data_IF_893903946304
#
_entry.id   IF_893903946304
#
_cell.length_a   1.000
_cell.length_b   1.000
_cell.length_c   1.000
_cell.angle_alpha   90.00
_cell.angle_beta   90.00
_cell.angle_gamma   90.00
#
_symmetry.space_group_name_H-M   'P 1'
#
loop_
_entity.id
_entity.type
_entity.pdbx_description
1 polymer ?
#
# COMPACT_ATOMS: atom_id res chain seq x y z
N UNK A 1 -23.13 -14.79 -8.86
CA UNK A 1 -22.33 -13.77 -8.13
C UNK A 1 -22.03 -13.97 -7.26
N UNK A 2 -20.64 -14.24 -6.39
CA UNK A 2 -20.34 -14.46 -4.97
C UNK A 2 -20.28 -13.49 -4.54
N UNK A 3 -21.76 -13.15 -2.92
CA UNK A 3 -22.28 -12.11 -2.38
C UNK A 3 -21.19 -11.99 -1.32
N UNK A 4 -20.63 -10.71 -1.36
CA UNK A 4 -19.70 -9.92 -0.24
C UNK A 4 -20.44 -9.53 0.37
N UNK A 5 -19.96 -9.88 1.71
CA UNK A 5 -20.03 -9.39 3.27
C UNK A 5 -20.29 -7.99 3.49
N UNK A 6 -21.50 -7.71 4.02
CA UNK A 6 -21.23 -6.33 4.01
C UNK A 6 -20.44 -5.66 5.40
N UNK A 7 -20.32 -4.18 5.24
CA UNK A 7 -19.19 -3.91 5.89
C UNK A 7 -19.90 -4.09 7.30
N UNK A 8 -18.96 -4.33 8.33
CA UNK A 8 -18.96 -4.02 9.76
C UNK A 8 -18.67 -3.10 10.69
N UNK A 9 -19.38 -2.55 11.74
CA UNK A 9 -18.78 -1.76 13.26
C UNK A 9 -17.76 -2.59 13.93
N UNK A 10 -16.40 -1.49 13.55
CA UNK A 10 -15.86 -2.28 15.10
C UNK A 10 -16.35 -1.94 15.93
N UNK A 11 -16.01 -2.92 17.12
CA UNK A 11 -16.13 -3.10 18.31
C UNK A 11 -15.15 -2.60 19.54
N UNK A 12 -14.03 -2.53 19.15
CA UNK A 12 -12.63 -1.78 19.75
C UNK A 12 -11.94 -1.07 18.48
N UNK A 13 -11.44 0.08 19.07
CA UNK A 13 -10.60 0.44 17.94
C UNK A 13 -9.73 1.84 19.52
N UNK A 14 -8.18 1.76 18.47
CA UNK A 14 -8.01 3.34 19.16
C UNK A 14 -6.60 3.42 18.46
N UNK A 15 -5.71 4.50 19.18
CA UNK A 15 -4.34 4.81 18.69
C UNK A 15 -3.26 4.20 19.77
N UNK A 16 -2.19 3.52 18.89
CA UNK A 16 -1.02 2.65 19.75
C UNK A 16 0.28 3.86 18.75
N UNK A 17 1.06 4.29 20.10
CA UNK A 17 1.91 4.85 20.48
C UNK A 17 2.96 3.75 20.08
N UNK A 18 3.85 3.81 19.00
CA UNK A 18 5.18 3.37 18.13
C UNK A 18 6.12 3.80 17.87
N UNK A 19 6.16 4.97 18.95
CA UNK A 19 7.83 5.42 18.68
C UNK A 19 7.37 6.55 17.90
N UNK A 20 8.51 7.38 18.31
CA UNK A 20 9.23 8.51 17.27
C UNK A 20 7.95 9.32 17.03
N UNK A 21 7.18 9.37 18.02
CA UNK A 21 6.20 10.88 17.29
C UNK A 21 4.83 10.21 17.06
N UNK A 22 4.58 9.13 16.43
CA UNK A 22 4.20 8.03 15.84
C UNK A 22 2.62 7.33 16.73
N UNK A 23 1.59 7.89 16.51
CA UNK A 23 0.39 7.23 16.56
C UNK A 23 -0.21 6.92 15.73
N UNK A 24 -0.65 5.12 15.81
CA UNK A 24 -0.79 4.37 14.54
C UNK A 24 -2.51 3.99 15.03
N UNK A 25 -3.51 4.69 14.28
CA UNK A 25 -4.93 4.17 14.53
C UNK A 25 -5.40 2.47 14.18
N UNK A 26 -5.69 1.86 14.81
CA UNK A 26 -6.41 0.05 14.60
C UNK A 26 -8.18 0.52 15.09
N UNK A 27 -8.21 -0.39 14.61
CA UNK A 27 -9.47 -1.08 14.83
C UNK A 27 -9.94 -2.28 14.48
N UNK A 28 -10.68 -3.17 15.60
CA UNK A 28 -11.31 -4.76 15.57
C UNK A 28 -12.83 -4.76 15.10
N UNK A 29 -12.92 -5.27 14.23
CA UNK A 29 -13.80 -5.98 13.93
C UNK A 29 -14.92 -7.39 13.97
N UNK A 30 -15.73 -7.48 13.87
CA UNK A 30 -16.62 -9.29 13.69
C UNK A 30 -16.28 -10.13 15.23
N UNK A 31 -16.04 -11.25 15.02
CA UNK A 31 -15.84 -11.99 16.23
C UNK A 31 -15.11 -11.99 17.70
N UNK A 32 -15.10 -11.33 18.33
CA UNK A 32 -13.61 -11.70 19.74
C UNK A 32 -13.05 -12.44 19.78
N UNK A 33 -13.55 -14.13 19.35
CA UNK A 33 -13.17 -15.25 20.00
C UNK A 33 -12.99 -16.11 17.88
N UNK A 34 -13.31 -15.29 17.16
CA UNK A 34 -12.87 -15.56 16.08
C UNK A 34 -11.48 -15.69 15.65
N UNK A 35 -10.90 -16.01 14.73
CA UNK A 35 -9.47 -16.19 14.11
C UNK A 35 -9.33 -15.01 13.63
N UNK A 36 -7.95 -14.50 14.23
CA UNK A 36 -7.27 -13.41 14.76
C UNK A 36 -6.67 -12.70 12.50
N UNK A 37 -7.62 -12.22 12.10
CA UNK A 37 -6.87 -11.73 10.80
C UNK A 37 -6.58 -10.31 10.35
N UNK A 38 -5.55 -9.93 9.78
CA UNK A 38 -5.01 -8.32 9.81
C UNK A 38 -4.88 -8.08 8.68
N UNK A 39 -5.98 -7.07 8.04
CA UNK A 39 -6.01 -6.39 6.77
C UNK A 39 -4.94 -5.17 6.68
N UNK A 40 -3.88 -5.49 5.79
CA UNK A 40 -2.95 -4.48 5.29
C UNK A 40 -3.17 -4.06 4.26
N UNK A 41 -3.56 -2.22 4.07
CA UNK A 41 -3.47 -1.68 3.15
C UNK A 41 -2.86 -1.60 2.22
N UNK A 42 -3.10 -0.79 1.01
CA UNK A 42 -2.19 -0.54 0.14
C UNK A 42 -1.79 1.09 -0.02
N UNK A 43 -1.53 1.34 -1.45
CA UNK A 43 -0.98 2.92 -1.51
C UNK A 43 0.28 2.42 -1.95
N UNK A 44 1.04 3.15 -1.40
CA UNK A 44 1.27 3.03 0.32
C UNK A 44 0.87 4.06 0.79
N UNK A 45 0.32 4.52 2.02
CA UNK A 45 -0.28 5.28 2.44
C UNK A 45 -1.59 5.86 2.29
N UNK A 46 -2.55 4.72 1.90
CA UNK A 46 -4.04 4.78 1.42
C UNK A 46 -4.83 5.22 2.89
N UNK A 47 -4.40 3.95 4.14
CA UNK A 47 -5.47 4.12 4.79
C UNK A 47 -6.52 2.71 4.64
N UNK A 48 -7.30 2.53 5.98
CA UNK A 48 -8.43 1.44 5.82
C UNK A 48 -9.62 2.47 5.01
N UNK A 49 -10.35 1.67 4.87
CA UNK A 49 -11.69 1.93 4.93
C UNK A 49 -12.49 0.90 4.75
N UNK A 50 -13.87 1.78 5.24
CA UNK A 50 -15.20 0.63 5.43
C UNK A 50 -15.26 -0.23 4.48
N UNK A 51 -14.74 -0.52 3.22
CA UNK A 51 -14.71 -2.04 2.28
C UNK A 51 -13.89 -2.72 2.21
N UNK A 52 -13.05 -2.32 3.69
CA UNK A 52 -11.97 -3.26 3.68
C UNK A 52 -12.37 -4.23 5.41
N UNK A 53 -13.55 -3.84 5.74
CA UNK A 53 -14.23 -4.55 7.15
C UNK A 53 -15.41 -5.38 6.21
N UNK A 54 -15.03 -6.15 5.62
CA UNK A 54 -15.98 -6.96 4.70
C UNK A 54 -15.22 -8.59 5.06
N UNK A 55 -15.54 -8.88 6.06
CA UNK A 55 -15.45 -10.32 6.40
C UNK A 55 -16.40 -11.27 6.89
N UNK A 56 -15.67 -12.13 7.06
CA UNK A 56 -17.59 -13.56 7.91
C UNK A 56 -17.34 -12.95 9.03
N UNK A 57 -17.99 -12.32 9.57
CA UNK A 57 -18.17 -11.34 10.86
C UNK A 57 -18.09 -12.90 12.37
N UNK A 58 -18.53 -13.61 11.82
CA UNK A 58 -18.72 -15.18 12.57
C UNK A 58 -17.27 -15.63 12.94
N UNK A 59 -16.55 -15.77 12.15
CA UNK A 59 -15.65 -16.42 12.21
C UNK A 59 -14.05 -15.82 12.13
N UNK A 60 -14.16 -14.78 12.05
CA UNK A 60 -13.02 -13.45 11.77
C UNK A 60 -12.79 -12.61 13.11
N UNK A 61 -11.79 -12.44 13.73
CA UNK A 61 -11.39 -11.28 14.32
C UNK A 61 -10.81 -10.13 13.64
N UNK A 62 -11.21 -9.48 13.31
CA UNK A 62 -10.78 -8.64 11.76
C UNK A 62 -9.68 -7.35 12.04
N UNK A 63 -8.31 -7.34 12.64
CA UNK A 63 -7.85 -6.20 12.61
C UNK A 63 -7.33 -5.34 11.41
N UNK A 64 -7.77 -4.00 11.75
CA UNK A 64 -7.38 -2.73 10.49
C UNK A 64 -6.31 -2.09 11.28
N UNK A 65 -5.57 -1.49 10.34
CA UNK A 65 -4.84 -0.22 10.81
C UNK A 65 -4.34 0.76 9.72
N UNK A 66 -4.40 2.02 10.15
CA UNK A 66 -3.90 2.72 9.27
C UNK A 66 -2.30 2.96 9.52
N UNK A 67 -1.19 2.81 8.42
CA UNK A 67 -0.09 2.82 8.74
C UNK A 67 0.65 4.01 9.19
N UNK A 68 1.88 4.18 9.50
CA UNK A 68 2.03 5.72 10.03
C UNK A 68 2.22 6.53 8.83
N UNK A 69 1.69 7.68 9.31
CA UNK A 69 2.06 8.77 7.82
C UNK A 69 0.03 9.16 7.60
N UNK A 70 -0.93 7.97 7.82
CA UNK A 70 -1.48 7.70 6.67
C UNK A 70 -3.23 7.64 7.72
N UNK A 71 -4.65 7.96 6.54
CA UNK A 71 -5.44 7.74 7.23
C UNK A 71 -6.17 8.80 8.71
N UNK A 72 -6.24 8.27 9.79
CA UNK A 72 -6.10 8.42 10.79
C UNK A 72 -5.16 8.28 12.00
N UNK A 73 -4.13 7.70 11.77
CA UNK A 73 -2.73 7.95 12.49
C UNK A 73 -1.87 9.51 12.24
N UNK A 74 -0.95 9.62 12.77
CA UNK A 74 -0.51 11.04 13.22
C UNK A 74 0.65 10.50 13.60
N UNK A 75 2.05 12.00 13.27
CA UNK A 75 1.29 12.55 12.31
C UNK A 75 1.28 12.51 11.09
N UNK A 76 0.40 13.06 10.26
CA UNK A 76 -0.35 12.44 8.76
C UNK A 76 1.40 13.33 7.91
N UNK A 77 1.28 12.26 6.69
CA UNK A 77 2.41 12.82 5.37
C UNK A 77 1.63 13.74 4.69
N UNK A 78 0.60 14.49 4.72
CA UNK A 78 0.12 15.49 3.96
C UNK A 78 0.90 16.89 4.51
N UNK A 79 0.81 17.24 6.17
CA UNK A 79 1.84 17.91 6.74
C UNK A 79 2.85 18.09 5.87
N UNK A 80 3.70 18.60 5.06
CA UNK A 80 4.79 19.16 4.68
C UNK A 80 5.83 19.17 6.34
N UNK A 81 5.83 19.74 7.18
CA UNK A 81 6.50 19.98 8.36
C UNK A 81 6.56 18.21 8.71
N UNK A 82 5.44 17.39 8.57
CA UNK A 82 6.02 15.87 9.33
C UNK A 82 7.16 15.26 8.92
N UNK A 83 8.05 15.20 10.13
CA UNK A 83 9.24 14.17 9.72
C UNK A 83 9.01 12.52 9.01
N UNK A 84 9.24 12.47 7.79
CA UNK A 84 8.85 11.28 7.42
C UNK A 84 10.26 9.90 7.54
N UNK A 85 11.17 10.27 8.19
CA UNK A 85 12.36 9.27 8.68
C UNK A 85 12.35 7.96 8.87
N UNK A 86 11.41 8.68 10.35
CA UNK A 86 10.61 7.16 10.72
C UNK A 86 9.51 5.94 9.97
N UNK A 87 9.22 7.13 9.03
CA UNK A 87 8.08 6.12 7.79
C UNK A 87 8.91 4.79 6.87
N UNK A 88 9.73 4.31 7.47
CA UNK A 88 10.31 3.15 6.61
C UNK A 88 9.63 1.45 6.53
N UNK A 89 9.80 0.75 6.06
CA UNK A 89 9.73 -0.92 5.87
C UNK A 89 9.36 -1.03 7.20
N UNK A 90 10.66 -1.13 7.87
CA UNK A 90 11.30 -1.46 9.19
C UNK A 90 10.07 -1.25 9.94
N UNK A 91 10.14 0.52 10.23
CA UNK A 91 9.36 0.60 11.46
C UNK A 91 7.51 -0.11 10.98
N UNK A 92 7.35 0.06 9.96
CA UNK A 92 5.67 -0.24 9.45
C UNK A 92 5.82 -2.32 9.92
N UNK A 93 7.04 -2.88 9.89
CA UNK A 93 7.24 -4.25 9.96
C UNK A 93 6.96 -4.17 11.69
N UNK A 94 8.00 -3.08 12.28
CA UNK A 94 7.79 -3.24 14.17
C UNK A 94 6.65 -2.50 14.38
N UNK A 95 5.71 -1.79 13.97
CA UNK A 95 4.33 -1.09 14.22
C UNK A 95 3.39 -2.50 13.93
N UNK A 96 3.62 -3.29 12.92
CA UNK A 96 2.46 -4.77 12.86
C UNK A 96 2.69 -5.65 13.66
N UNK A 97 4.22 -5.57 14.47
CA UNK A 97 4.46 -6.65 16.08
C UNK A 97 4.07 -5.52 17.34
N UNK A 98 3.83 -4.46 17.55
CA UNK A 98 3.73 -3.74 18.19
C UNK A 98 1.95 -4.04 18.42
N UNK A 99 1.05 -3.92 17.23
CA UNK A 99 -0.05 -3.83 17.28
C UNK A 99 -0.61 -5.50 17.67
N UNK A 100 -0.16 -6.50 16.81
CA UNK A 100 -0.16 -7.84 17.35
C UNK A 100 -0.24 -7.99 19.15
N UNK A 101 0.87 -7.38 19.59
CA UNK A 101 1.31 -7.53 20.83
C UNK A 101 -0.19 -6.73 22.04
N UNK A 102 -0.09 -5.70 21.45
CA UNK A 102 -1.00 -5.09 22.19
C UNK A 102 -2.48 -5.52 22.08
N UNK A 103 -2.75 -6.00 20.95
CA UNK A 103 -4.07 -7.13 20.85
C UNK A 103 -4.02 -8.61 21.88
N UNK A 104 -2.74 -8.89 22.18
CA UNK A 104 -2.86 -10.17 22.47
C UNK A 104 -3.11 -11.26 21.93
N UNK A 105 -2.35 -10.75 20.15
CA UNK A 105 -2.90 -12.15 19.24
C UNK A 105 -0.93 -12.55 19.06
N UNK A 106 -1.56 -14.33 19.56
CA UNK A 106 -0.03 -14.63 19.14
C UNK A 106 0.14 -15.14 17.70
N UNK A 107 -0.59 -15.26 16.23
CA UNK A 107 -0.68 -15.56 15.22
C UNK A 107 -1.89 -14.93 14.47
N UNK A 108 -1.55 -14.75 13.19
CA UNK A 108 -3.00 -14.29 12.38
C UNK A 108 -2.43 -14.29 10.60
N UNK A 109 -4.14 -14.45 10.68
CA UNK A 109 -4.17 -14.53 8.81
C UNK A 109 -3.58 -12.98 8.19
N UNK A 110 -2.67 -12.84 7.56
CA UNK A 110 -2.36 -11.48 6.48
C UNK A 110 -3.05 -11.74 5.54
N UNK A 111 -4.10 -10.63 5.33
CA UNK A 111 -4.55 -10.11 4.14
C UNK A 111 -4.01 -8.94 3.79
N UNK A 112 -3.55 -8.90 2.31
CA UNK A 112 -3.36 -7.26 1.75
C UNK A 112 -3.12 -7.44 0.42
N UNK A 113 -3.01 -6.50 -0.36
CA UNK A 113 -3.57 -5.81 -1.42
C UNK A 113 -2.84 -4.73 -2.18
N UNK A 114 -2.39 -4.47 -3.18
CA UNK A 114 -1.42 -3.92 -4.32
C UNK A 114 -0.11 -3.72 -3.04
N UNK A 115 0.12 -2.51 -2.57
CA UNK A 115 1.23 -2.07 -1.36
C UNK A 115 1.52 -3.00 -0.23
N UNK A 116 0.00 -3.44 0.19
CA UNK A 116 -0.48 -4.31 1.42
C UNK A 116 0.26 -5.76 0.95
N UNK A 117 0.06 -5.94 0.11
CA UNK A 117 0.30 -7.53 -0.71
C UNK A 117 2.37 -7.41 -0.50
N UNK A 118 2.99 -6.38 -0.31
CA UNK A 118 4.34 -6.03 -0.35
C UNK A 118 4.58 -6.14 0.94
N UNK A 119 4.15 -4.99 1.89
CA UNK A 119 4.12 -5.12 3.73
C UNK A 119 3.84 -6.66 4.03
N UNK A 120 2.69 -7.15 3.57
CA UNK A 120 2.19 -8.21 4.00
C UNK A 120 3.01 -9.86 3.97
N UNK A 121 3.77 -9.47 2.49
CA UNK A 121 5.20 -10.70 2.45
C UNK A 121 6.57 -10.27 3.33
N UNK A 122 6.45 -9.04 3.43
CA UNK A 122 7.63 -8.67 4.02
C UNK A 122 7.67 -8.95 5.78
N UNK A 123 6.50 -8.79 6.09
CA UNK A 123 5.85 -9.75 7.52
C UNK A 123 6.26 -10.96 7.70
N UNK A 124 5.95 -11.32 6.79
CA UNK A 124 5.41 -12.68 6.87
C UNK A 124 7.44 -13.53 6.85
N UNK A 125 7.92 -13.08 5.63
CA UNK A 125 9.44 -13.72 5.99
C UNK A 125 9.65 -13.15 7.01
N UNK A 126 9.70 -12.06 7.71
CA UNK A 126 10.59 -11.97 9.04
C UNK A 126 10.16 -12.42 10.43
N UNK A 127 8.71 -12.84 9.89
CA UNK A 127 8.07 -13.29 11.51
C UNK A 127 6.85 -14.46 10.53
N UNK A 128 7.89 -15.87 10.30
CA UNK A 128 7.12 -16.86 10.09
C UNK A 128 6.09 -17.49 10.94
N UNK A 129 6.35 -17.37 12.16
CA UNK A 129 5.89 -17.87 12.72
C UNK A 129 4.71 -17.26 13.69
N UNK A 130 4.69 -15.94 13.43
CA UNK A 130 3.79 -15.03 13.70
C UNK A 130 2.14 -15.06 12.41
N UNK A 131 2.23 -15.60 11.46
CA UNK A 131 1.51 -15.88 10.10
C UNK A 131 1.26 -17.35 10.37
N UNK A 132 -0.09 -17.52 10.19
CA UNK A 132 -1.68 -18.44 10.12
C UNK A 132 -1.48 -19.06 8.94
N UNK A 133 -1.67 -18.29 8.36
CA UNK A 133 -2.17 -17.88 6.40
C UNK A 133 -1.90 -16.64 6.03
N UNK A 134 -1.48 -16.51 4.66
CA UNK A 134 -1.33 -15.06 3.58
C UNK A 134 -2.24 -15.32 2.89
N UNK A 135 -3.16 -13.74 2.03
CA UNK A 135 -3.82 -13.89 1.59
C UNK A 135 -3.15 -12.81 0.25
N UNK A 136 -2.59 -12.75 -0.52
CA UNK A 136 -2.19 -11.61 -1.53
C UNK A 136 -3.39 -11.35 -2.34
N UNK A 137 -3.34 -9.91 -2.96
CA UNK A 137 -3.86 -9.90 -4.26
C UNK A 137 -3.25 -8.73 -4.63
N UNK A 138 -3.38 -8.27 -5.58
CA UNK A 138 -3.21 -7.48 -6.68
C UNK A 138 -1.20 -7.55 -6.31
N UNK A 139 -0.82 -8.84 -6.70
CA UNK A 139 0.64 -8.71 -6.17
C UNK A 139 1.51 -7.81 -6.80
N UNK A 140 2.28 -7.24 -5.54
CA UNK A 140 3.41 -6.63 -6.38
C UNK A 140 4.69 -6.55 -5.26
N UNK A 141 6.14 -6.62 -5.46
CA UNK A 141 6.90 -6.89 -4.59
C UNK A 141 8.05 -5.08 -4.39
N UNK A 142 7.48 -3.85 -5.42
CA UNK A 142 7.94 -2.89 -5.57
C UNK A 142 9.40 -2.87 -6.16
N UNK A 143 9.65 -3.21 -6.45
CA UNK A 143 10.62 -3.86 -7.32
C UNK A 143 11.04 -2.78 -8.18
N UNK A 144 12.02 -2.82 -8.49
CA UNK A 144 12.31 -1.22 -9.63
C UNK A 144 12.04 -1.26 -11.31
N UNK A 145 12.29 -2.78 -11.58
CA UNK A 145 11.24 -2.72 -12.81
C UNK A 145 9.88 -2.85 -12.72
N UNK A 146 9.31 -3.20 -11.69
CA UNK A 146 7.58 -3.35 -11.67
C UNK A 146 7.34 -1.36 -11.45
N UNK A 147 8.24 -0.34 -10.59
CA UNK A 147 7.80 1.19 -11.00
C UNK A 147 8.72 1.39 -12.20
N UNK A 148 9.37 0.66 -12.83
CA UNK A 148 9.68 1.61 -14.46
C UNK A 148 8.79 1.02 -15.00
N UNK A 149 7.93 0.06 -15.20
CA UNK A 149 6.84 -0.65 -15.90
C UNK A 149 5.56 0.03 -15.79
N UNK A 150 5.46 0.35 -14.89
CA UNK A 150 3.85 1.54 -14.09
C UNK A 150 4.49 2.96 -14.73
N UNK A 151 5.22 3.60 -14.43
CA UNK A 151 5.56 4.67 -14.64
C UNK A 151 6.03 5.07 -16.35
N UNK A 152 6.57 4.31 -17.10
CA UNK A 152 7.20 4.19 -18.05
C UNK A 152 6.83 3.19 -18.81
N UNK A 153 6.75 1.98 -19.00
CA UNK A 153 6.34 0.45 -19.67
C UNK A 153 5.31 0.74 -19.83
N UNK A 154 4.31 0.97 -19.30
CA UNK A 154 2.82 1.04 -19.57
C UNK A 154 2.58 2.06 -20.38
N UNK A 155 2.92 3.29 -20.43
CA UNK A 155 2.45 4.57 -21.57
C UNK A 155 1.86 3.96 -23.28
N UNK A 156 2.78 3.27 -23.04
CA UNK A 156 2.09 2.68 -24.46
C UNK A 156 0.49 2.07 -24.55
N UNK A 157 0.04 1.87 -23.41
CA UNK A 157 -1.32 1.55 -23.33
C UNK A 157 -2.00 3.09 -23.13
N UNK A 158 -1.42 4.22 -22.89
CA UNK A 158 -2.30 5.11 -22.39
C UNK A 158 -1.38 6.18 -23.04
N UNK A 159 -1.24 6.44 -23.98
CA UNK A 159 -0.69 7.81 -24.81
C UNK A 159 -0.87 8.84 -24.40
N UNK A 160 -2.46 9.65 -24.15
CA UNK A 160 -3.12 10.40 -24.38
C UNK A 160 -2.68 11.08 -22.44
N UNK A 161 -2.59 9.89 -21.74
CA UNK A 161 -2.70 10.21 -20.20
C UNK A 161 -1.12 10.46 -19.64
N UNK A 162 -0.31 9.46 -20.64
CA UNK A 162 1.54 9.72 -20.48
C UNK A 162 1.74 10.97 -21.02
N UNK A 163 1.13 11.53 -21.88
CA UNK A 163 1.71 12.70 -22.14
C UNK A 163 1.23 13.80 -21.26
N UNK A 164 0.05 13.89 -20.86
CA UNK A 164 -0.54 14.66 -19.67
C UNK A 164 0.24 14.39 -18.32
N UNK A 165 0.79 13.13 -17.93
CA UNK A 165 1.50 12.77 -16.52
C UNK A 165 3.12 13.24 -16.65
N UNK A 166 3.61 12.86 -17.85
CA UNK A 166 4.89 13.80 -19.01
C UNK A 166 4.80 14.88 -18.48
N UNK A 167 3.88 15.84 -18.93
CA UNK A 167 3.72 17.21 -19.11
C UNK A 167 3.86 18.19 -18.18
N UNK A 168 3.16 17.25 -16.74
CA UNK A 168 3.03 17.31 -15.36
C UNK A 168 4.91 17.99 -14.58
N UNK A 169 5.21 17.53 -14.95
CA UNK A 169 6.89 17.95 -14.63
C UNK A 169 7.55 19.05 -15.41
N UNK A 170 8.96 19.70 -15.22
CA UNK A 170 9.67 20.83 -15.96
C UNK A 170 10.06 20.03 -17.03
N UNK A 171 10.04 21.01 -18.14
CA UNK A 171 10.92 20.14 -19.67
C UNK A 171 11.62 19.20 -19.45
N UNK A 172 12.62 19.81 -18.65
CA UNK A 172 14.26 19.31 -18.39
C UNK A 172 14.12 18.10 -17.92
N UNK A 173 13.11 17.71 -17.02
CA UNK A 173 13.08 16.04 -16.37
C UNK A 173 11.86 15.16 -17.14
N UNK A 174 11.37 15.54 -18.35
CA UNK A 174 10.36 14.82 -18.72
C UNK A 174 10.81 13.05 -19.75
N UNK A 175 12.12 13.30 -19.54
CA UNK A 175 12.97 12.59 -20.24
C UNK A 175 13.75 11.55 -19.01
N UNK A 176 14.07 12.22 -17.80
CA UNK A 176 14.36 11.55 -16.73
C UNK A 176 13.48 10.58 -15.98
N UNK A 177 13.91 10.27 -14.57
CA UNK A 177 13.30 9.65 -13.50
C UNK A 177 11.80 10.85 -13.40
N UNK A 178 10.81 10.58 -13.74
CA UNK A 178 9.27 11.33 -13.33
C UNK A 178 9.07 11.21 -12.15
N UNK A 179 9.23 9.69 -11.37
CA UNK A 179 8.72 9.11 -10.34
C UNK A 179 9.73 10.34 -8.86
N UNK A 180 10.93 10.74 -9.30
CA UNK A 180 11.62 11.27 -8.71
C UNK A 180 11.27 12.50 -8.65
N UNK A 181 11.26 13.50 -10.05
CA UNK A 181 10.90 14.83 -10.62
C UNK A 181 9.92 14.93 -9.49
N UNK A 182 8.56 13.97 -9.92
CA UNK A 182 7.27 14.17 -9.03
C UNK A 182 7.18 14.24 -7.50
N UNK A 183 8.26 13.89 -7.28
CA UNK A 183 8.63 13.82 -5.73
C UNK A 183 8.87 15.04 -5.27
N UNK A 184 9.54 15.49 -6.12
CA UNK A 184 10.78 17.09 -5.66
C UNK A 184 9.30 17.72 -5.87
N UNK A 185 8.65 17.89 -6.88
CA UNK A 185 7.37 19.07 -7.16
C UNK A 185 6.05 18.36 -5.68
N UNK A 186 6.11 17.65 -4.85
CA UNK A 186 5.59 17.36 -3.89
C UNK A 186 5.96 17.93 -2.72
N UNK A 187 7.16 18.30 -2.96
CA UNK A 187 8.51 18.74 -1.27
C UNK A 187 8.16 20.08 -2.03
N UNK A 188 8.05 20.71 -2.79
CA UNK A 188 7.68 22.20 -3.21
C UNK A 188 7.41 23.19 -2.25
N UNK A 189 7.88 24.51 -1.61
CA UNK A 189 7.39 25.60 -0.64
C UNK A 189 6.09 25.58 -1.20
N UNK A 190 5.96 25.68 -2.11
CA UNK A 190 4.60 26.19 -2.97
C UNK A 190 3.42 25.39 -3.17
N UNK A 191 2.22 25.73 -2.03
CA UNK A 191 1.02 24.59 -2.10
C UNK A 191 0.85 24.81 -3.24
N UNK A 192 0.38 25.11 -4.46
CA UNK A 192 -0.67 25.14 -5.53
C UNK A 192 0.87 23.91 -6.47
N UNK A 193 2.11 24.36 -6.47
CA UNK A 193 2.52 22.90 -7.28
C UNK A 193 2.47 21.66 -6.82
N UNK A 194 2.04 21.72 -5.49
CA UNK A 194 2.47 20.51 -4.93
C UNK A 194 1.07 19.75 -5.02
N UNK A 195 -0.01 20.34 -4.94
CA UNK A 195 -1.74 20.16 -5.59
C UNK A 195 -1.74 19.56 -6.83
N UNK A 196 -0.90 20.78 -7.79
CA UNK A 196 -0.89 20.08 -9.32
C UNK A 196 -0.46 18.85 -9.32
N UNK A 197 0.96 18.68 -9.27
CA UNK A 197 1.93 17.46 -8.87
C UNK A 197 0.95 16.28 -8.09
N UNK A 198 0.37 16.04 -7.44
CA UNK A 198 -0.66 14.98 -6.67
C UNK A 198 -1.80 15.01 -7.79
N UNK A 199 -2.09 16.24 -8.34
CA UNK A 199 -3.68 15.91 -9.23
C UNK A 199 -3.06 14.94 -10.45
N UNK A 200 -2.15 15.43 -10.96
CA UNK A 200 -1.32 14.79 -12.24
C UNK A 200 -1.02 13.27 -11.95
N UNK A 201 -0.27 13.03 -10.77
CA UNK A 201 0.00 12.08 -10.20
C UNK A 201 -1.14 10.92 -10.02
N UNK A 202 -2.23 10.85 -9.23
CA UNK A 202 -3.45 10.38 -9.19
C UNK A 202 -4.20 10.21 -10.51
N UNK A 203 -4.10 11.03 -11.58
CA UNK A 203 -4.71 11.11 -12.64
C UNK A 203 -4.10 9.93 -13.66
N UNK A 204 -2.91 9.94 -13.90
CA UNK A 204 -2.04 9.07 -14.24
C UNK A 204 -2.10 7.50 -13.37
N UNK A 205 -2.40 7.45 -12.35
CA UNK A 205 -2.93 6.16 -11.49
C UNK A 205 -4.23 5.59 -12.08
N UNK A 206 -5.17 6.40 -12.09
CA UNK A 206 -6.07 5.98 -12.42
C UNK A 206 -6.44 5.59 -13.45
N UNK A 207 -6.04 6.43 -14.94
CA UNK A 207 -6.02 6.09 -16.02
C UNK A 207 -5.07 4.15 -16.08
N UNK A 208 -4.33 4.28 -15.53
CA UNK A 208 -3.56 2.30 -15.60
C UNK A 208 -4.63 1.35 -14.52
N UNK A 209 -5.01 2.09 -13.55
CA UNK A 209 -5.93 1.32 -12.70
C UNK A 209 -7.33 0.61 -13.73
N UNK A 210 -8.10 2.23 -13.82
CA UNK A 210 -8.98 1.42 -14.34
C UNK A 210 -9.46 0.66 -15.88
N UNK A 211 -8.27 1.09 -16.33
CA UNK A 211 -8.53 -0.21 -18.06
C UNK A 211 -9.11 0.44 -18.73
N UNK A 212 -9.98 1.27 -18.60
CA UNK A 212 -10.86 1.53 -19.42
C UNK A 212 -11.45 3.09 -19.37
N UNK A 213 -11.44 4.11 -20.53
CA UNK A 213 -11.51 5.69 -20.54
C UNK A 213 -13.20 6.20 -19.44
N UNK A 214 -12.89 6.68 -18.76
CA UNK A 214 -14.28 7.23 -18.19
C UNK A 214 -14.33 5.92 -17.05
N UNK A 215 -13.55 5.36 -16.80
CA UNK A 215 -14.41 3.77 -15.80
C UNK A 215 -14.28 4.72 -14.39
N UNK A 216 -15.11 4.18 -13.44
CA UNK A 216 -15.34 4.89 -12.14
C UNK A 216 -15.42 3.53 -11.20
N UNK A 217 -15.19 3.20 -9.80
CA UNK A 217 -14.49 4.56 -9.46
C UNK A 217 -13.14 4.91 -9.69
N UNK A 218 -12.81 6.59 -9.64
CA UNK A 218 -11.43 6.87 -9.76
C UNK A 218 -11.08 6.52 -8.43
N UNK A 219 -10.07 5.90 -7.87
CA UNK A 219 -9.44 5.51 -6.73
C UNK A 219 -9.07 6.86 -5.92
N UNK A 220 -7.44 7.36 -7.37
CA UNK A 220 -6.97 8.41 -6.72
C UNK A 220 -6.99 9.86 -6.75
N UNK A 221 -7.66 10.03 -8.18
CA UNK A 221 -8.37 11.51 -8.46
C UNK A 221 -9.59 11.88 -7.62
N UNK A 222 -10.24 10.88 -7.24
CA UNK A 222 -11.59 11.44 -6.44
C UNK A 222 -11.17 11.94 -5.01
N UNK A 223 -9.71 11.43 -4.46
CA UNK A 223 -9.40 11.72 -3.12
C UNK A 223 -9.06 13.02 -2.85
N UNK A 224 -8.82 13.56 -1.86
CA UNK A 224 -8.60 15.10 -1.39
C UNK A 224 -6.97 14.85 -2.01
N UNK A 225 -6.31 16.32 -2.66
CA UNK A 225 -5.13 16.21 -3.18
C UNK A 225 -4.34 15.98 -1.79
N UNK A 226 -4.45 16.25 -0.61
CA UNK A 226 -3.76 16.00 0.70
C UNK A 226 -3.56 14.70 0.79
N UNK A 227 -4.40 13.73 0.47
CA UNK A 227 -4.54 12.59 0.45
C UNK A 227 -3.53 11.86 -0.54
N UNK A 228 -3.51 12.48 -1.49
CA UNK A 228 -2.60 11.79 -2.31
C UNK A 228 -1.16 12.26 -2.25
N UNK A 229 -0.93 13.70 -1.50
CA UNK A 229 0.43 14.21 -1.15
C UNK A 229 0.58 12.90 0.20
N UNK A 230 -0.01 12.69 0.73
CA UNK A 230 0.48 11.81 1.56
C UNK A 230 1.33 10.14 1.08
N UNK A 231 0.26 9.89 -0.04
CA UNK A 231 0.27 8.58 -0.43
C UNK A 231 1.91 8.70 -1.12
N UNK A 232 2.18 9.71 -2.02
CA UNK A 232 3.50 9.78 -2.78
C UNK A 232 4.87 9.86 -1.48
N UNK A 233 4.36 10.77 -0.91
CA UNK A 233 5.52 11.11 0.03
C UNK A 233 5.87 9.83 1.42
N UNK A 234 4.52 9.31 1.73
CA UNK A 234 4.96 7.75 2.37
C UNK A 234 5.46 6.39 0.85
N UNK A 235 5.03 6.32 0.05
CA UNK A 235 5.57 5.84 -1.24
C UNK A 235 6.90 5.90 -1.33
N UNK A 236 7.56 6.85 -1.19
CA UNK A 236 9.34 7.41 -1.12
C UNK A 236 9.74 7.04 -0.13
N UNK A 237 9.27 6.79 1.13
CA UNK A 237 10.01 6.24 2.70
C UNK A 237 9.57 4.65 2.67
N UNK A 238 8.74 4.18 2.11
CA UNK A 238 8.79 2.94 2.36
C UNK A 238 8.68 1.98 1.37
N UNK A 239 8.96 2.44 -0.03
CA UNK A 239 9.12 1.71 -1.27
C UNK A 239 10.94 2.24 -1.38
N UNK A 240 12.18 1.99 -1.02
CA UNK A 240 13.08 2.91 -1.61
C UNK A 240 14.15 1.87 -2.24
N UNK A 241 13.92 2.31 -3.88
CA UNK A 241 15.58 1.47 -4.39
C UNK A 241 16.79 2.62 -3.14
N UNK A 242 17.16 2.24 -2.28
CA UNK A 242 18.50 2.43 -1.91
C UNK A 242 18.78 2.50 -0.12
N UNK A 243 17.64 1.82 0.64
CA UNK A 243 18.36 1.27 1.84
C UNK A 243 17.13 0.72 2.61
N UNK A 244 18.99 -0.70 2.34
CA UNK A 244 18.51 -1.80 3.01
C UNK A 244 17.94 -3.27 2.24
N UNK A 245 16.79 -3.13 1.43
CA UNK A 245 16.46 -4.01 0.62
C UNK A 245 17.17 -4.01 -0.87
N UNK A 246 17.26 -5.45 -0.50
CA UNK A 246 17.79 -5.93 -2.51
C UNK A 246 16.73 -6.01 -3.12
N UNK A 247 16.75 -5.29 -4.44
CA UNK A 247 15.73 -5.27 -5.95
C UNK A 247 14.93 -6.25 -5.43
N UNK A 248 15.39 -7.89 -5.39
CA UNK A 248 14.84 -8.82 -5.67
C UNK A 248 14.61 -9.74 -4.00
N UNK A 249 14.44 -8.76 -2.81
CA UNK A 249 15.04 -9.68 -1.77
C UNK A 249 13.43 -10.29 -0.98
N UNK A 250 12.60 -9.74 -1.85
CA UNK A 250 11.03 -10.74 -1.39
C UNK A 250 10.71 -11.95 -1.98
N UNK A 251 11.05 -11.72 -3.23
CA UNK A 251 11.26 -13.05 -4.26
C UNK A 251 12.48 -13.71 -3.26
N UNK A 252 13.77 -13.50 -3.58
CA UNK A 252 14.85 -14.18 -2.99
C UNK A 252 14.53 -15.16 -1.27
N UNK A 253 13.66 -14.34 -0.50
CA UNK A 253 13.82 -14.76 0.88
C UNK A 253 12.21 -15.04 1.01
N UNK A 254 11.19 -15.55 -0.37
CA UNK A 254 10.16 -16.14 -0.21
C UNK A 254 10.13 -17.33 0.51
N UNK A 255 11.64 -18.64 0.27
CA UNK A 255 11.42 -19.40 0.96
C UNK A 255 10.84 -19.53 2.25
N UNK A 256 11.37 -18.54 2.88
CA UNK A 256 11.26 -18.24 4.69
C UNK A 256 9.64 -18.71 4.99
N UNK A 257 9.06 -17.96 4.22
CA UNK A 257 7.24 -18.49 4.47
C UNK A 257 6.91 -19.70 4.18
N UNK A 258 7.76 -20.19 3.66
CA UNK A 258 7.75 -21.85 2.91
C UNK A 258 6.84 -22.79 3.74
N UNK A 259 5.75 -23.20 3.79
CA UNK A 259 4.77 -24.04 4.58
C UNK A 259 3.75 -23.42 5.81
N UNK A 260 3.26 -21.70 4.88
CA UNK A 260 2.77 -21.00 5.40
C UNK A 260 1.28 -21.32 4.17
N UNK A 261 -0.06 -21.74 4.76
CA UNK A 261 -0.86 -21.72 3.37
C UNK A 261 -1.49 -20.13 2.79
N UNK A 262 -1.05 -20.03 1.77
CA UNK A 262 -1.49 -19.00 0.79
C UNK A 262 -2.38 -19.19 -0.35
N UNK A 263 -2.39 -17.64 -0.63
CA UNK A 263 -3.07 -17.37 -2.17
C UNK A 263 -2.63 -16.35 -2.89
N UNK A 264 -2.49 -16.23 -3.54
CA UNK A 264 -2.29 -15.21 -4.97
C UNK A 264 -3.39 -15.01 -5.41
N UNK A 265 -3.99 -13.86 -5.77
CA UNK A 265 -5.08 -13.42 -6.30
C UNK A 265 -4.76 -11.81 -7.32
N UNK A 266 -4.77 -12.33 -8.25
CA UNK A 266 -4.15 -11.32 -9.78
C UNK A 266 -4.63 -11.11 -10.88
N UNK A 267 -5.06 -10.22 -11.24
CA UNK A 267 -5.90 -10.10 -12.51
C UNK A 267 -4.88 -10.22 -13.74
N UNK A 268 -5.20 -10.84 -14.50
CA UNK A 268 -4.30 -11.18 -15.66
C UNK A 268 -4.25 -9.88 -16.95
N UNK A 269 -5.01 -9.25 -16.51
CA UNK A 269 -4.89 -7.68 -17.59
C UNK A 269 -4.34 -6.57 -16.48
N UNK A 270 -4.37 -6.89 -15.01
CA UNK A 270 -3.85 -5.90 -14.46
C UNK A 270 -2.52 -5.18 -15.12
N UNK A 271 -2.69 -3.87 -16.07
CA UNK A 271 -1.56 -3.50 -16.33
C UNK A 271 -1.20 -2.76 -14.88
N UNK A 272 -1.47 -2.28 -13.65
CA UNK A 272 -0.61 -1.60 -12.88
C UNK A 272 0.31 -2.45 -11.91
N UNK A 273 -0.09 -3.70 -12.13
CA UNK A 273 0.89 -4.84 -11.75
C UNK A 273 0.87 -6.10 -12.76
N UNK A 274 2.04 -6.23 -13.75
CA UNK A 274 1.86 -7.28 -14.73
C UNK A 274 1.82 -8.71 -13.73
N UNK A 275 0.78 -9.68 -14.31
CA UNK A 275 0.88 -11.20 -13.93
C UNK A 275 2.39 -11.40 -13.49
N UNK A 276 3.15 -11.77 -14.11
CA UNK A 276 4.95 -12.47 -13.51
C UNK A 276 5.40 -12.05 -12.63
N UNK A 277 5.29 -10.68 -11.72
CA UNK A 277 5.04 -10.97 -9.91
C UNK A 277 4.85 -12.21 -9.40
N UNK A 278 3.17 -12.31 -9.73
CA UNK A 278 2.61 -13.11 -9.08
C UNK A 278 3.07 -14.63 -9.14
N UNK A 279 2.99 -14.75 -10.61
CA UNK A 279 3.70 -15.87 -10.91
C UNK A 279 5.16 -16.30 -10.74
N UNK A 280 6.09 -15.78 -10.25
CA UNK A 280 7.62 -15.83 -9.94
C UNK A 280 7.37 -15.72 -8.39
N UNK A 281 6.72 -15.12 -7.63
CA UNK A 281 6.06 -15.55 -6.05
C UNK A 281 5.47 -16.99 -6.00
N UNK A 282 4.91 -17.25 -6.54
CA UNK A 282 3.99 -18.70 -6.72
C UNK A 282 5.27 -19.69 -6.87
N UNK A 283 6.15 -19.06 -7.71
CA UNK A 283 7.33 -20.44 -8.08
C UNK A 283 8.14 -20.70 -6.88
N UNK A 284 8.41 -19.29 -5.94
CA UNK A 284 9.87 -19.47 -5.02
C UNK A 284 9.35 -19.97 -3.51
#
# INVERSE_FOLDING_TARGET
>A
MVELYPPIEPYDQGMLDVGDGNLVYWEVCGNPEGKPALTVHGGPGSGCSTGMRRVDPDRYRAVLFDQRGCGRSTPHASDPATDMSANTTEHLLSDMELLREHLGIDRWLLSGGSWGSTLALAYAERHPHRVSEIVLSAVTTTRRSEIDWLYRGVARFFPEEWERFRAGVPEADRDGDLVAAYARLMEDPDPLVRERAAIAWGAWEDAVVSLEPNAKPNFYSDRPPAALLALVRTARTTSPPGRGWREDALLCDAVRPAGIPGVLIHGRLDLSGPLDTAWELARA
#
